data_IF_395598146299
#
_entry.id   IF_395598146299
#
_cell.length_a   1.000
_cell.length_b   1.000
_cell.length_c   1.000
_cell.angle_alpha   90.00
_cell.angle_beta   90.00
_cell.angle_gamma   90.00
#
_symmetry.space_group_name_H-M   'P 1'
#
loop_
_entity.id
_entity.type
_entity.pdbx_description
1 polymer ?
#
# COMPACT_ATOMS: atom_id res chain seq x y z
N UNK A 1 21.62 10.71 16.83
CA UNK A 1 21.41 11.20 17.51
C UNK A 1 20.35 12.34 17.25
N UNK A 2 18.80 12.08 16.81
CA UNK A 2 18.03 13.29 16.57
C UNK A 2 18.08 14.87 17.28
N UNK A 3 17.55 15.76 16.89
CA UNK A 3 17.58 17.11 17.95
C UNK A 3 16.56 16.82 18.41
N UNK A 4 15.81 16.19 17.99
CA UNK A 4 14.66 15.27 18.60
C UNK A 4 14.63 14.92 20.26
N UNK A 5 15.63 13.87 20.18
CA UNK A 5 15.81 12.90 21.35
C UNK A 5 17.05 14.02 22.06
N UNK A 6 17.10 14.94 22.15
CA UNK A 6 18.18 15.99 22.84
C UNK A 6 16.76 16.96 23.21
N UNK A 7 16.11 17.19 23.22
CA UNK A 7 14.67 18.16 23.66
C UNK A 7 14.54 17.84 25.00
N UNK A 8 14.70 17.39 25.43
CA UNK A 8 13.93 16.48 26.28
C UNK A 8 12.05 16.47 26.33
N UNK A 9 11.39 16.83 25.50
CA UNK A 9 10.37 16.67 24.95
C UNK A 9 9.79 15.34 24.32
N UNK A 10 8.49 15.12 24.70
CA UNK A 10 8.15 14.20 24.26
C UNK A 10 7.47 14.53 22.88
N UNK A 11 7.96 13.71 21.85
CA UNK A 11 7.24 14.20 20.43
C UNK A 11 5.96 13.98 19.82
N UNK A 12 5.13 14.09 19.75
CA UNK A 12 3.94 13.39 19.04
C UNK A 12 4.38 13.62 17.14
N UNK A 13 4.27 11.57 17.68
CA UNK A 13 5.12 11.39 16.18
C UNK A 13 4.19 11.13 15.26
N UNK A 14 3.86 11.41 14.07
CA UNK A 14 2.84 11.38 12.88
C UNK A 14 3.56 10.98 11.71
N UNK A 15 5.17 11.17 11.91
CA UNK A 15 5.69 10.74 10.81
C UNK A 15 5.95 8.96 10.00
N UNK A 16 5.48 8.09 11.61
CA UNK A 16 6.07 6.24 11.86
C UNK A 16 4.82 5.92 10.89
N UNK A 17 5.05 5.55 9.78
CA UNK A 17 3.69 4.44 8.99
C UNK A 17 3.92 3.23 9.53
N UNK A 18 4.16 2.52 10.66
CA UNK A 18 3.91 1.38 11.47
C UNK A 18 2.74 1.21 11.70
N UNK A 19 2.58 0.04 11.88
CA UNK A 19 1.12 0.01 12.85
C UNK A 19 1.34 -0.12 14.28
N UNK A 20 0.27 0.43 15.04
CA UNK A 20 0.45 0.86 16.98
C UNK A 20 -0.58 -0.32 17.18
N UNK A 21 -0.98 -1.57 17.04
CA UNK A 21 -1.65 -2.52 17.63
C UNK A 21 -0.94 -3.44 17.26
N UNK A 22 -1.17 -4.36 18.67
CA UNK A 22 -0.78 -5.61 18.81
C UNK A 22 -0.84 -6.24 17.57
N UNK A 23 0.36 -7.54 17.24
CA UNK A 23 -0.38 -8.17 15.73
C UNK A 23 -1.39 -9.42 16.22
N UNK A 24 -1.98 -9.32 15.41
CA UNK A 24 -3.08 -10.66 15.09
C UNK A 24 -2.49 -11.90 15.68
N UNK A 25 -3.38 -12.21 16.83
CA UNK A 25 -3.35 -13.15 17.77
C UNK A 25 -3.23 -14.41 16.86
N UNK A 26 -3.89 -14.82 16.11
CA UNK A 26 -4.66 -15.61 14.97
C UNK A 26 -2.85 -15.79 14.56
N UNK A 27 -2.26 -14.82 13.71
CA UNK A 27 -1.06 -15.10 13.32
C UNK A 27 0.33 -15.87 14.06
N UNK A 28 0.20 -15.13 15.32
CA UNK A 28 1.32 -15.36 16.50
C UNK A 28 1.22 -16.69 16.61
N UNK A 29 0.08 -17.37 17.43
CA UNK A 29 -0.37 -18.52 17.74
C UNK A 29 0.15 -19.56 16.56
N UNK A 30 -0.30 -19.64 15.30
CA UNK A 30 -0.12 -20.22 14.39
C UNK A 30 1.75 -20.40 13.96
N UNK A 31 2.48 -19.35 13.84
CA UNK A 31 3.86 -19.15 13.68
C UNK A 31 4.50 -19.64 14.64
N UNK A 32 3.98 -20.05 16.40
CA UNK A 32 4.68 -20.32 17.29
C UNK A 32 4.89 -21.90 17.15
N UNK A 33 3.46 -22.44 17.35
CA UNK A 33 2.98 -23.63 16.94
C UNK A 33 3.98 -24.30 15.54
N UNK A 34 4.30 -23.74 14.54
CA UNK A 34 4.74 -23.94 13.44
C UNK A 34 6.66 -24.10 14.01
N UNK A 35 7.18 -22.89 14.61
CA UNK A 35 8.29 -23.00 15.41
C UNK A 35 8.77 -24.51 16.18
N UNK A 36 7.61 -24.70 16.76
CA UNK A 36 7.86 -25.61 17.93
C UNK A 36 7.72 -26.98 17.39
N UNK A 37 6.97 -27.17 16.05
CA UNK A 37 6.70 -28.61 15.00
C UNK A 37 8.21 -28.78 14.50
N UNK A 38 9.31 -27.33 14.50
CA UNK A 38 10.41 -27.78 14.02
C UNK A 38 10.74 -27.15 12.37
N UNK A 39 10.03 -26.72 11.87
CA UNK A 39 10.03 -25.97 11.02
C UNK A 39 10.81 -25.27 10.32
N UNK A 40 11.60 -24.18 11.41
CA UNK A 40 12.96 -23.55 11.26
C UNK A 40 14.36 -24.18 10.70
N UNK A 41 14.00 -25.54 10.44
CA UNK A 41 15.38 -26.53 10.32
C UNK A 41 15.35 -26.35 8.45
N UNK A 42 14.33 -26.57 7.98
CA UNK A 42 14.10 -26.57 6.23
C UNK A 42 13.88 -25.32 5.28
N UNK A 43 14.06 -25.36 4.25
CA UNK A 43 13.74 -24.41 3.58
C UNK A 43 12.20 -24.34 3.00
N UNK A 44 11.92 -23.10 3.50
CA UNK A 44 10.58 -23.51 2.28
C UNK A 44 10.55 -23.76 0.94
N UNK A 45 9.22 -24.05 0.28
CA UNK A 45 9.03 -24.06 -1.14
C UNK A 45 9.28 -23.11 -1.63
N UNK A 46 9.84 -23.20 -3.20
CA UNK A 46 10.30 -21.73 -3.77
C UNK A 46 9.56 -20.52 -3.89
N UNK A 47 8.07 -21.90 -4.66
CA UNK A 47 7.01 -20.76 -4.81
C UNK A 47 5.98 -20.70 -3.75
N UNK A 48 6.39 -21.29 -2.00
CA UNK A 48 5.66 -20.91 -1.22
C UNK A 48 4.79 -21.61 -0.53
N UNK A 49 4.63 -21.77 0.62
CA UNK A 49 3.67 -22.86 1.26
C UNK A 49 2.19 -23.17 0.75
N UNK A 50 2.03 -24.29 0.50
CA UNK A 50 0.22 -24.61 -0.34
C UNK A 50 -1.12 -24.02 0.89
N UNK A 51 -0.71 -24.39 1.81
CA UNK A 51 -1.25 -23.62 2.84
C UNK A 51 -2.07 -22.32 2.68
N UNK A 52 -1.08 -21.36 2.57
CA UNK A 52 -0.47 -19.91 2.23
C UNK A 52 -1.45 -19.44 1.03
N UNK A 53 -1.11 -20.15 0.47
CA UNK A 53 -1.24 -20.07 -1.14
C UNK A 53 -2.93 -20.30 -1.37
N UNK A 54 -3.49 -21.15 -0.94
CA UNK A 54 -4.89 -21.50 -0.75
C UNK A 54 -6.01 -20.58 -0.31
N UNK A 55 -4.92 -20.01 1.33
CA UNK A 55 -6.02 -19.41 2.23
C UNK A 55 -5.64 -17.46 1.29
N UNK A 56 -4.35 -17.47 0.46
CA UNK A 56 -4.61 -15.97 -0.16
C UNK A 56 -5.83 -16.08 -1.05
N UNK A 57 -5.36 -16.80 -1.83
CA UNK A 57 -6.83 -17.12 -2.97
C UNK A 57 -8.26 -17.56 -2.44
N UNK A 58 -8.36 -17.63 -1.50
CA UNK A 58 -9.83 -17.53 -0.82
C UNK A 58 -9.95 -16.22 -0.39
N UNK A 59 -9.03 -15.34 0.58
CA UNK A 59 -9.05 -14.18 1.21
C UNK A 59 -9.54 -13.47 -0.49
N UNK A 60 -8.81 -13.21 -1.46
CA UNK A 60 -9.27 -12.47 -2.53
C UNK A 60 -10.33 -12.77 -3.16
N UNK A 61 -11.21 -14.14 -2.76
CA UNK A 61 -12.24 -14.14 -3.29
C UNK A 61 -13.23 -13.73 -2.66
N UNK A 62 -13.09 -14.03 -0.55
CA UNK A 62 -14.01 -13.55 -0.21
C UNK A 62 -13.75 -11.88 -0.13
N UNK A 63 -12.99 -11.31 -0.50
CA UNK A 63 -13.08 -9.65 -0.39
C UNK A 63 -13.09 -8.98 -1.08
N UNK A 64 -12.48 -9.62 -2.10
CA UNK A 64 -12.31 -8.63 -3.76
C UNK A 64 -13.89 -9.12 -4.53
N UNK A 65 -14.17 -10.59 -4.62
CA UNK A 65 -15.10 -11.09 -4.91
C UNK A 65 -14.40 -11.79 -6.82
N UNK A 66 -13.14 -12.37 -6.60
CA UNK A 66 -11.97 -12.32 -7.74
C UNK A 66 -11.98 -13.76 -7.49
N UNK A 67 -12.14 -14.70 -8.11
CA UNK A 67 -11.16 -15.92 -8.39
C UNK A 67 -10.08 -15.83 -9.38
N UNK A 68 -9.01 -16.18 -8.27
CA UNK A 68 -7.85 -16.84 -8.53
C UNK A 68 -7.10 -17.63 -8.19
N UNK A 69 -5.80 -18.60 -8.97
CA UNK A 69 -5.29 -19.56 -8.67
C UNK A 69 -4.71 -19.60 -7.75
N UNK A 70 -4.47 -20.40 -6.79
CA UNK A 70 -3.43 -20.55 -5.59
C UNK A 70 -1.82 -20.52 -6.16
N UNK A 71 -1.60 -20.85 -7.51
CA UNK A 71 -0.64 -21.26 -7.75
C UNK A 71 -0.20 -19.72 -8.07
N UNK A 72 -0.85 -18.75 -8.19
CA UNK A 72 -0.56 -17.22 -8.77
C UNK A 72 -0.74 -16.28 -7.58
N UNK A 73 -0.67 -16.81 -6.12
CA UNK A 73 -0.41 -16.55 -4.58
C UNK A 73 1.02 -16.76 -4.56
N UNK A 74 2.00 -16.05 -4.53
CA UNK A 74 3.11 -15.73 -4.31
C UNK A 74 3.39 -15.36 -2.75
N UNK A 75 3.93 -16.19 -1.61
CA UNK A 75 4.62 -15.20 -0.78
C UNK A 75 5.58 -14.29 -1.28
N UNK A 76 5.38 -13.38 -0.29
CA UNK A 76 7.21 -12.36 -0.68
C UNK A 76 7.29 -11.87 0.98
N UNK A 77 8.59 -11.52 1.30
CA UNK A 77 9.18 -10.74 1.72
C UNK A 77 8.60 -9.56 2.33
N UNK A 78 7.34 -9.06 2.82
CA UNK A 78 6.50 -8.12 2.86
C UNK A 78 6.37 -7.60 1.02
N UNK A 79 5.28 -7.02 1.25
CA UNK A 79 4.96 -6.45 -0.25
C UNK A 79 6.14 -5.14 -1.01
N UNK A 80 7.30 -4.57 -0.08
CA UNK A 80 8.77 -4.24 -0.88
C UNK A 80 9.53 -5.20 -1.40
N UNK A 81 9.55 -6.43 -1.23
CA UNK A 81 10.23 -7.94 -2.02
C UNK A 81 9.22 -7.63 -3.20
N UNK A 82 7.64 -8.05 -3.27
CA UNK A 82 6.96 -8.30 -4.26
C UNK A 82 6.59 -6.85 -5.45
N UNK A 83 6.65 -6.06 -4.99
CA UNK A 83 7.16 -5.18 -5.92
C UNK A 83 8.55 -4.83 -6.31
N UNK A 84 9.60 -5.09 -5.87
CA UNK A 84 10.94 -5.25 -6.52
C UNK A 84 11.00 -6.33 -7.67
N UNK A 85 10.31 -7.45 -6.64
CA UNK A 85 10.31 -8.44 -7.91
C UNK A 85 8.98 -8.39 -9.05
N UNK A 86 8.08 -7.58 -8.86
CA UNK A 86 7.37 -7.41 -10.17
C UNK A 86 8.17 -6.39 -10.75
N UNK A 87 8.75 -5.31 -10.58
CA UNK A 87 9.22 -4.13 -11.30
C UNK A 87 10.30 -4.90 -12.36
N UNK A 88 11.07 -5.56 -11.95
CA UNK A 88 12.13 -6.19 -12.14
C UNK A 88 11.60 -7.25 -13.72
N UNK A 89 10.31 -8.04 -13.41
CA UNK A 89 9.71 -9.22 -14.32
C UNK A 89 8.88 -8.01 -15.38
N UNK A 90 8.25 -7.18 -14.71
CA UNK A 90 7.36 -6.15 -15.88
C UNK A 90 8.56 -5.40 -16.58
N UNK A 91 9.35 -4.80 -16.33
CA UNK A 91 10.47 -4.00 -16.79
C UNK A 91 11.00 -5.05 -18.14
N UNK A 92 11.57 -6.07 -18.15
CA UNK A 92 11.74 -7.37 -18.98
C UNK A 92 11.12 -8.20 -19.78
N UNK A 93 9.76 -7.57 -19.65
CA UNK A 93 8.54 -8.35 -20.40
C UNK A 93 8.80 -8.11 -21.73
N UNK A 94 9.13 -7.18 -22.14
CA UNK A 94 9.00 -6.37 -23.30
C UNK A 94 9.70 -5.63 -23.36
N UNK A 95 10.99 -5.46 -24.17
CA UNK A 95 12.18 -4.27 -24.45
C UNK A 95 11.54 -3.08 -24.71
N UNK A 96 10.46 -3.03 -25.11
CA UNK A 96 9.88 -1.95 -25.86
C UNK A 96 9.02 -1.13 -24.56
N UNK A 97 8.88 -1.83 -23.95
CA UNK A 97 8.46 -1.18 -22.32
C UNK A 97 9.20 -1.09 -21.19
N UNK A 98 10.19 0.01 -20.86
CA UNK A 98 10.79 -0.28 -20.11
C UNK A 98 10.53 0.96 -18.79
N UNK A 99 9.39 1.71 -19.17
CA UNK A 99 9.01 2.65 -18.06
C UNK A 99 7.73 1.95 -16.90
N UNK A 100 8.10 2.80 -15.74
CA UNK A 100 6.70 2.14 -15.03
C UNK A 100 5.98 3.56 -15.00
N UNK A 101 4.86 3.57 -14.79
CA UNK A 101 4.12 5.05 -14.54
C UNK A 101 3.31 4.65 -12.75
N UNK A 102 3.37 5.88 -11.95
CA UNK A 102 3.13 5.68 -11.04
C UNK A 102 2.09 6.97 -11.19
N UNK A 103 0.84 6.42 -10.34
CA UNK A 103 -0.23 7.69 -10.27
C UNK A 103 -0.18 7.74 -8.76
N UNK A 104 0.95 8.69 -9.01
CA UNK A 104 1.36 9.70 -7.39
C UNK A 104 -0.26 10.59 -6.71
N UNK A 105 -0.12 10.83 -5.38
CA UNK A 105 1.32 10.71 -4.78
C UNK A 105 1.31 9.10 -4.41
N UNK A 106 2.31 8.56 -4.09
CA UNK A 106 2.65 7.15 -3.78
C UNK A 106 3.81 6.75 -2.29
N UNK A 107 4.06 5.90 -2.41
CA UNK A 107 4.95 5.55 -1.73
C UNK A 107 6.46 5.51 -1.96
N UNK A 108 7.14 6.38 -1.25
CA UNK A 108 8.67 6.85 -2.29
C UNK A 108 9.49 5.76 -2.13
N UNK A 109 9.71 4.60 -1.48
CA UNK A 109 10.44 3.42 -1.36
C UNK A 109 10.47 2.49 -3.02
N UNK A 110 9.16 2.76 -3.23
CA UNK A 110 8.97 2.09 -4.68
C UNK A 110 9.63 2.76 -6.12
N UNK A 111 9.53 4.09 -6.10
CA UNK A 111 10.34 4.45 -6.64
C UNK A 111 11.90 4.60 -6.85
N UNK A 112 12.64 4.66 -5.42
CA UNK A 112 14.07 3.80 -5.17
C UNK A 112 14.09 2.70 -5.62
N UNK A 113 13.49 1.69 -5.62
CA UNK A 113 13.56 0.72 -6.15
C UNK A 113 13.66 0.63 -7.37
N UNK A 114 13.36 1.36 -8.85
CA UNK A 114 13.58 1.43 -9.66
C UNK A 114 14.92 1.96 -10.04
N UNK A 115 15.22 2.95 -9.06
CA UNK A 115 16.70 3.79 -9.22
C UNK A 115 17.38 2.82 -9.02
N UNK A 116 17.33 1.43 -8.00
CA UNK A 116 18.12 0.44 -7.91
C UNK A 116 18.35 -0.48 -8.89
N UNK A 117 17.24 -0.82 -9.40
CA UNK A 117 17.00 -1.50 -10.93
C UNK A 117 17.39 -0.76 -12.16
N UNK A 118 18.05 0.72 -12.33
CA UNK A 118 18.21 1.00 -13.52
C UNK A 118 16.90 1.16 -14.20
N UNK A 119 15.76 1.18 -13.99
CA UNK A 119 14.60 0.79 -14.66
C UNK A 119 14.27 2.69 -14.37
N UNK A 120 13.24 2.90 -15.47
CA UNK A 120 12.71 4.66 -15.90
C UNK A 120 11.73 4.40 -14.73
N UNK A 121 10.99 5.21 -15.08
CA UNK A 121 9.74 5.60 -14.79
C UNK A 121 8.92 7.20 -14.80
N UNK A 122 7.66 7.31 -15.36
CA UNK A 122 7.35 8.72 -14.75
C UNK A 122 6.10 8.52 -13.93
N UNK A 123 4.96 9.70 -13.59
CA UNK A 123 4.35 10.16 -12.46
C UNK A 123 3.62 11.31 -12.94
N UNK A 124 2.50 11.32 -12.06
CA UNK A 124 1.69 12.15 -12.31
C UNK A 124 0.78 12.13 -10.64
N UNK A 125 0.10 13.36 -10.51
CA UNK A 125 -0.07 13.27 -9.03
C UNK A 125 -2.03 13.61 -9.45
N UNK A 126 -2.87 12.34 -9.21
CA UNK A 126 -4.02 11.95 -9.62
C UNK A 126 -4.88 12.82 -9.12
N UNK A 127 -4.87 13.75 -7.92
CA UNK A 127 -5.59 14.69 -7.41
C UNK A 127 -6.96 15.71 -8.25
N UNK A 128 -6.10 16.28 -9.33
CA UNK A 128 -6.59 17.32 -10.28
C UNK A 128 -6.86 16.31 -11.41
N UNK A 129 -6.68 15.08 -11.56
CA UNK A 129 -7.50 13.98 -12.64
C UNK A 129 -8.16 12.98 -12.33
N UNK A 130 -9.06 13.39 -11.28
CA UNK A 130 -10.15 11.88 -10.78
C UNK A 130 -11.17 11.77 -11.80
N UNK A 131 -11.80 11.21 -11.69
CA UNK A 131 -13.04 10.68 -12.14
C UNK A 131 -13.08 10.51 -14.13
N UNK A 132 -13.71 11.44 -14.68
CA UNK A 132 -13.50 11.38 -16.01
C UNK A 132 -12.08 11.83 -16.16
N UNK A 133 -11.33 12.78 -15.98
CA UNK A 133 -10.35 13.18 -16.44
C UNK A 133 -9.67 11.89 -16.55
N UNK A 134 -9.40 11.20 -15.32
CA UNK A 134 -8.37 10.14 -15.35
C UNK A 134 -7.89 9.06 -16.45
N UNK A 135 -9.12 9.17 -17.60
CA UNK A 135 -8.66 8.32 -18.62
C UNK A 135 -7.81 9.01 -19.54
N UNK A 136 -8.23 10.27 -19.77
CA UNK A 136 -7.24 10.79 -20.53
C UNK A 136 -6.01 10.99 -20.26
N UNK A 137 -5.76 11.23 -19.11
CA UNK A 137 -4.40 11.63 -18.81
C UNK A 137 -3.46 10.32 -18.79
N UNK A 138 -4.27 9.04 -18.49
CA UNK A 138 -3.81 7.71 -17.94
C UNK A 138 -3.04 7.59 -19.62
N UNK A 139 -4.38 8.12 -20.69
CA UNK A 139 -3.92 7.63 -22.35
C UNK A 139 -2.29 8.63 -22.98
N UNK A 140 -2.64 9.69 -22.01
CA UNK A 140 -1.68 10.93 -22.64
C UNK A 140 0.10 10.24 -22.50
N UNK A 141 0.01 9.21 -21.31
CA UNK A 141 1.25 8.25 -21.30
C UNK A 141 1.20 6.97 -22.10
N UNK A 142 0.15 6.64 -22.21
CA UNK A 142 0.09 5.09 -22.64
C UNK A 142 0.35 4.94 -24.12
N UNK A 143 0.50 6.21 -25.01
CA UNK A 143 0.20 6.07 -26.43
C UNK A 143 1.47 6.74 -26.75
N UNK A 144 2.49 6.19 -25.78
CA UNK A 144 3.55 6.31 -25.76
C UNK A 144 4.29 5.01 -26.37
N UNK A 145 3.86 3.79 -25.84
CA UNK A 145 3.83 3.20 -26.14
C UNK A 145 5.44 2.26 -25.11
N UNK A 146 6.03 3.06 -24.01
CA UNK A 146 6.91 2.47 -23.27
C UNK A 146 6.70 1.92 -21.88
N UNK A 147 5.37 2.31 -21.60
CA UNK A 147 5.23 1.90 -20.24
C UNK A 147 4.73 -0.05 -20.02
N UNK A 148 5.41 -0.08 -19.37
CA UNK A 148 5.29 -1.95 -19.05
C UNK A 148 3.77 -2.06 -17.87
N UNK A 149 4.78 -1.04 -16.44
CA UNK A 149 3.10 -1.13 -15.32
C UNK A 149 2.71 0.05 -15.14
N UNK A 150 1.68 0.18 -14.51
CA UNK A 150 0.99 1.32 -13.53
C UNK A 150 1.14 1.14 -12.80
N UNK A 151 1.23 1.67 -11.51
CA UNK A 151 1.30 1.81 -9.96
C UNK A 151 0.82 2.30 -9.03
N UNK A 152 -0.40 2.22 -8.31
CA UNK A 152 -0.82 2.88 -7.25
C UNK A 152 -1.28 1.86 -6.01
N UNK A 153 -1.56 2.89 -5.31
CA UNK A 153 -2.72 2.15 -3.65
C UNK A 153 -3.91 2.23 -3.61
N UNK A 154 -4.38 1.50 -3.34
CA UNK A 154 -5.64 1.71 -2.59
C UNK A 154 -6.34 1.02 -1.88
N UNK A 155 -6.63 1.92 0.06
CA UNK A 155 -6.40 3.12 -0.43
C UNK A 155 -5.30 3.70 -0.34
N UNK A 156 -5.30 4.92 -0.64
CA UNK A 156 -3.51 5.68 -1.21
C UNK A 156 -2.88 5.95 0.14
N UNK A 157 -1.79 5.86 0.11
CA UNK A 157 -0.39 6.64 1.18
C UNK A 157 0.14 7.04 0.02
N UNK A 158 0.46 8.69 0.23
CA UNK A 158 -0.28 9.10 2.02
C UNK A 158 -1.92 9.97 1.79
N UNK A 159 -2.50 10.27 0.56
CA UNK A 159 -3.51 10.75 0.37
C UNK A 159 -4.62 10.72 0.84
N UNK A 160 -4.98 8.95 1.25
CA UNK A 160 -6.03 8.18 1.68
C UNK A 160 -7.05 8.53 0.29
N UNK A 161 -6.93 8.96 -0.77
CA UNK A 161 -7.71 8.33 -1.63
C UNK A 161 -7.84 7.17 -2.08
N UNK A 162 -9.29 6.99 -2.17
CA UNK A 162 -9.84 5.25 -2.66
C UNK A 162 -10.57 5.35 -3.85
N UNK A 163 -9.80 4.38 -4.87
CA UNK A 163 -10.19 4.94 -6.45
C UNK A 163 -11.94 4.03 -6.23
N UNK A 164 -12.81 4.64 -7.22
CA UNK A 164 -13.93 4.51 -7.18
C UNK A 164 -13.73 3.07 -8.58
N UNK A 165 -14.89 2.34 -8.15
CA UNK A 165 -14.78 1.27 -9.64
C UNK A 165 -15.16 1.67 -10.62
N UNK A 166 -15.59 3.15 -11.39
CA UNK A 166 -15.55 3.32 -12.39
C UNK A 166 -13.74 3.60 -12.82
N UNK A 167 -13.55 4.79 -12.23
CA UNK A 167 -11.53 4.71 -12.19
C UNK A 167 -11.22 3.31 -12.47
N UNK A 168 -11.25 2.35 -11.85
CA UNK A 168 -11.21 1.21 -11.36
C UNK A 168 -11.05 0.34 -13.04
N UNK A 169 -12.75 0.59 -13.39
CA UNK A 169 -12.63 -0.06 -14.89
C UNK A 169 -11.65 0.81 -15.80
N UNK A 170 -11.67 2.18 -15.53
CA UNK A 170 -10.95 2.83 -16.79
C UNK A 170 -9.42 2.25 -16.18
N UNK A 171 -8.86 2.37 -15.39
CA UNK A 171 -7.79 1.88 -15.66
C UNK A 171 -7.23 1.12 -16.36
N UNK A 172 -8.04 -0.62 -15.95
CA UNK A 172 -8.15 -1.70 -16.39
C UNK A 172 -8.44 -1.84 -17.52
N UNK A 173 -9.42 -1.03 -18.07
CA UNK A 173 -9.78 -0.85 -19.67
C UNK A 173 -8.21 -0.45 -20.63
N UNK A 174 -8.15 0.36 -19.92
CA UNK A 174 -6.65 1.16 -20.80
C UNK A 174 -5.61 -0.15 -20.30
N UNK A 175 -5.11 -0.52 -19.35
CA UNK A 175 -4.08 -1.52 -19.04
C UNK A 175 -4.50 -2.83 -20.01
N UNK A 176 -5.76 -3.08 -20.09
CA UNK A 176 -5.73 -4.16 -21.50
C UNK A 176 -5.27 -3.98 -22.77
N UNK A 177 -5.89 -2.69 -23.30
CA UNK A 177 -5.72 -1.36 -24.51
C UNK A 177 -4.42 -1.48 -24.95
N UNK A 178 -4.37 -1.19 -23.71
CA UNK A 178 -2.12 -0.89 -24.23
C UNK A 178 -1.20 -1.74 -23.49
N UNK A 179 -1.83 -3.18 -23.55
CA UNK A 179 -0.94 -4.37 -22.93
C UNK A 179 0.09 -4.08 -21.62
N UNK A 180 -0.33 -2.93 -21.08
CA UNK A 180 0.44 -3.14 -19.13
C UNK A 180 -0.48 -3.23 -18.17
N UNK A 181 0.62 -3.77 -17.22
CA UNK A 181 0.47 -4.76 -15.98
C UNK A 181 -0.23 -3.54 -14.74
N UNK A 182 -0.80 -3.23 -14.39
CA UNK A 182 -1.68 -3.11 -12.95
C UNK A 182 -0.78 -3.50 -11.72
N UNK A 183 0.02 -2.92 -11.30
CA UNK A 183 0.58 -3.40 -9.95
C UNK A 183 -0.44 -2.74 -8.99
N UNK A 184 -1.38 -3.25 -8.17
CA UNK A 184 -2.70 -2.46 -7.44
C UNK A 184 -1.78 -2.82 -5.64
N UNK A 185 -0.95 -1.79 -5.05
CA UNK A 185 -0.81 -1.75 -3.62
C UNK A 185 -1.92 -1.93 -2.22
N UNK A 186 -2.07 -2.92 -1.83
CA UNK A 186 -3.14 -3.23 -1.53
C UNK A 186 -2.78 -3.00 0.55
N UNK A 187 -1.48 -2.25 0.24
CA UNK A 187 -0.94 -2.70 2.26
C UNK A 187 -2.37 -2.21 2.83
N UNK A 188 -2.95 -1.52 2.52
CA UNK A 188 -3.91 -1.12 3.57
C UNK A 188 -5.41 -1.63 3.26
N UNK A 189 -5.61 -2.91 3.07
CA UNK A 189 -6.67 -3.56 2.73
C UNK A 189 -7.68 -3.34 3.79
N UNK A 190 -8.80 -2.82 3.09
CA UNK A 190 -10.21 -2.99 4.05
C UNK A 190 -10.15 -1.67 4.36
N UNK A 191 -9.44 -0.41 4.86
CA UNK A 191 -9.28 0.46 5.84
C UNK A 191 -9.85 1.31 5.12
N UNK A 192 -10.56 1.75 4.04
CA UNK A 192 -11.89 2.45 3.59
C UNK A 192 -13.24 1.68 4.77
N UNK A 193 -13.44 2.29 6.21
CA UNK A 193 -14.32 2.88 6.72
C UNK A 193 -15.84 3.06 6.49
N UNK A 194 -16.20 3.67 5.44
CA UNK A 194 -17.07 4.10 5.08
C UNK A 194 -17.97 2.85 4.12
N UNK A 195 -16.93 1.94 3.77
CA UNK A 195 -18.07 0.45 3.58
C UNK A 195 -17.46 -0.56 4.52
N UNK A 196 -18.94 -1.81 4.33
CA UNK A 196 -18.75 -2.37 5.31
C UNK A 196 -18.45 -3.58 4.79
N UNK A 197 -17.53 -3.83 4.63
CA UNK A 197 -16.74 -4.91 3.83
C UNK A 197 -16.82 -6.67 4.72
N UNK A 198 -17.08 -7.32 3.91
CA UNK A 198 -17.06 -8.62 5.26
C UNK A 198 -17.21 -9.63 3.85
N UNK A 199 -16.24 -10.70 4.54
CA UNK A 199 -16.40 -11.75 3.62
C UNK A 199 -17.59 -12.40 2.73
N UNK A 200 -17.27 -12.63 1.72
CA UNK A 200 -18.27 -13.05 0.43
C UNK A 200 -19.47 -12.13 0.42
N UNK A 201 -19.25 -10.94 0.94
CA UNK A 201 -21.01 -9.91 0.12
C UNK A 201 -20.06 -9.17 0.12
N UNK A 202 -20.95 -8.61 -0.72
CA UNK A 202 -20.87 -7.23 -1.16
C UNK A 202 -21.08 -6.00 -0.03
N UNK A 203 -20.81 -4.44 0.11
CA UNK A 203 -19.52 -4.39 -1.07
C UNK A 203 -18.47 -4.99 -0.47
N UNK A 204 -17.48 -5.03 -1.70
CA UNK A 204 -16.09 -5.68 -1.86
C UNK A 204 -15.26 -4.48 -1.97
N UNK A 205 -14.01 -4.88 -1.23
CA UNK A 205 -12.96 -3.90 -1.75
C UNK A 205 -12.79 -4.02 -2.97
N UNK A 206 -12.71 -2.40 -3.26
CA UNK A 206 -12.20 -2.05 -4.82
C UNK A 206 -11.09 -2.76 -5.42
N UNK A 207 -11.14 -3.15 -6.57
CA UNK A 207 -9.77 -3.47 -6.88
C UNK A 207 -9.89 -3.88 -8.52
N UNK A 208 -9.12 -2.89 -9.29
CA UNK A 208 -8.55 -3.54 -10.56
C UNK A 208 -8.79 -4.96 -11.09
N UNK A 209 -8.71 -5.54 -10.63
CA UNK A 209 -9.11 -6.91 -10.80
C UNK A 209 -10.02 -7.59 -11.59
N UNK A 210 -11.35 -6.50 -11.04
CA UNK A 210 -12.70 -6.88 -11.47
C UNK A 210 -12.45 -6.61 -12.97
N UNK A 211 -11.70 -5.61 -13.53
CA UNK A 211 -12.10 -4.98 -15.00
C UNK A 211 -10.85 -5.53 -16.09
N UNK A 212 -9.73 -6.23 -15.38
CA UNK A 212 -8.56 -6.85 -16.35
C UNK A 212 -7.71 -7.70 -15.55
N UNK A 213 -7.15 -8.75 -16.90
CA UNK A 213 -6.38 -9.70 -16.54
C UNK A 213 -5.25 -9.17 -16.26
N UNK A 214 -4.82 -7.91 -16.36
CA UNK A 214 -3.47 -7.65 -16.37
C UNK A 214 -3.09 -6.77 -15.20
N UNK A 215 -2.93 -7.66 -13.70
CA UNK A 215 -3.05 -7.15 -12.57
C UNK A 215 -2.11 -8.30 -11.95
N UNK A 216 -1.40 -7.64 -11.00
CA UNK A 216 -0.66 -7.92 -9.82
C UNK A 216 -1.13 -6.97 -8.25
N UNK A 217 -2.06 -8.28 -7.89
CA UNK A 217 -2.30 -7.33 -6.02
C UNK A 217 -1.28 -7.98 -5.77
N UNK A 218 -0.78 -6.61 -4.31
CA UNK A 218 0.21 -6.77 -3.10
C UNK A 218 -0.61 -6.06 -2.16
N UNK A 219 -0.41 -8.09 -1.61
CA UNK A 219 -1.53 -8.12 -0.31
C UNK A 219 -0.50 -8.02 1.20
N UNK A 220 -0.28 -7.39 1.72
CA UNK A 220 0.31 -6.89 3.20
C UNK A 220 0.34 -7.63 4.36
N UNK A 221 0.83 -7.84 4.87
CA UNK A 221 0.45 -8.28 6.72
C UNK A 221 0.75 -7.41 7.49
N UNK A 222 1.51 -6.04 6.99
CA UNK A 222 1.94 -5.23 7.86
C UNK A 222 0.93 -4.46 8.26
N UNK A 223 0.07 -3.96 8.08
CA UNK A 223 -0.79 -3.04 7.73
C UNK A 223 -2.41 -3.74 9.03
N UNK A 224 -2.90 -4.09 8.09
CA UNK A 224 -4.38 -4.90 8.30
C UNK A 224 -4.67 -5.85 9.61
N UNK A 225 -3.13 -6.53 9.82
CA UNK A 225 -3.05 -7.85 10.30
C UNK A 225 -2.19 -7.10 11.91
N UNK A 226 -1.50 -6.33 11.30
CA UNK A 226 -0.27 -5.65 12.39
C UNK A 226 1.15 -7.01 12.52
N UNK A 227 1.42 -7.00 11.42
CA UNK A 227 2.43 -8.00 11.12
C UNK A 227 3.64 -7.30 10.27
N UNK A 228 3.72 -6.34 10.81
CA UNK A 228 4.57 -5.50 10.38
C UNK A 228 6.38 -6.00 10.56
N UNK A 229 6.38 -6.75 11.52
CA UNK A 229 8.23 -7.12 11.88
C UNK A 229 8.65 -8.70 11.50
N UNK A 230 7.67 -9.61 10.65
CA UNK A 230 7.53 -10.55 10.56
C UNK A 230 7.82 -10.64 8.95
N UNK A 231 7.90 -9.33 8.17
CA UNK A 231 8.20 -9.51 6.92
C UNK A 231 7.37 -10.37 5.75
N UNK A 232 6.26 -10.44 5.86
CA UNK A 232 5.23 -11.43 5.02
C UNK A 232 4.23 -10.74 4.41
N UNK A 233 3.80 -10.83 3.16
CA UNK A 233 3.10 -10.78 2.51
C UNK A 233 2.66 -11.70 1.43
N UNK A 234 1.48 -11.20 0.42
CA UNK A 234 1.49 -11.94 -0.55
C UNK A 234 1.35 -11.77 -1.90
N UNK A 235 1.93 -11.77 -3.23
CA UNK A 235 1.37 -11.16 -4.32
C UNK A 235 0.95 -11.69 -5.29
N UNK A 236 0.00 -11.86 -5.57
CA UNK A 236 -1.74 -12.18 -6.33
C UNK A 236 -1.31 -11.71 -7.61
N UNK A 237 -1.17 -12.25 -8.65
CA UNK A 237 -0.95 -12.30 -9.91
C UNK A 237 -2.24 -13.06 -11.06
N UNK A 238 -2.55 -12.44 -11.58
CA UNK A 238 -3.93 -13.28 -12.09
C UNK A 238 -3.48 -14.27 -12.95
N UNK A 239 -4.69 -15.32 -12.97
CA UNK A 239 -4.22 -16.26 -13.97
C UNK A 239 -3.86 -16.30 -15.56
N UNK A 240 -4.25 -15.92 -16.24
CA UNK A 240 -3.69 -15.26 -17.35
C UNK A 240 -2.42 -14.67 -17.40
N UNK A 241 -1.97 -13.65 -16.40
CA UNK A 241 -0.77 -13.03 -16.35
C UNK A 241 0.12 -13.84 -16.31
N UNK A 242 -0.05 -15.00 -15.17
CA UNK A 242 1.06 -16.26 -14.24
C UNK A 242 1.22 -17.16 -16.20
N UNK A 243 0.27 -17.47 -16.61
CA UNK A 243 0.85 -18.46 -17.27
C UNK A 243 0.94 -17.51 -19.07
N UNK A 244 1.09 -16.25 -18.97
CA UNK A 244 1.47 -15.43 -20.16
C UNK A 244 3.21 -15.31 -19.99
N UNK A 245 3.30 -16.21 -21.69
CA UNK A 245 4.80 -15.77 -22.10
C UNK A 245 5.02 -14.65 -23.11
N UNK A 246 6.00 -13.97 -22.26
CA UNK A 246 6.03 -12.81 -23.12
C UNK A 246 7.53 -13.09 -24.00
N UNK A 247 7.88 -12.93 -25.13
CA UNK A 247 8.99 -12.81 -25.53
C UNK A 247 10.72 -13.04 -25.64
N UNK A 248 10.69 -11.68 -24.56
CA UNK A 248 11.57 -10.87 -24.44
C UNK A 248 12.34 -11.92 -22.91
N UNK A 249 10.68 -12.24 -22.47
CA UNK A 249 11.75 -13.07 -20.55
C UNK A 249 11.76 -14.72 -21.14
N UNK A 250 11.05 -14.89 -22.57
CA UNK A 250 11.17 -16.63 -22.60
C UNK A 250 12.40 -16.91 -23.08
N UNK A 251 12.85 -16.08 -24.06
CA UNK A 251 14.22 -15.54 -24.71
C UNK A 251 15.17 -15.45 -23.45
N UNK A 252 15.15 -15.22 -22.60
CA UNK A 252 16.23 -14.88 -21.57
C UNK A 252 16.07 -15.90 -20.19
N UNK A 253 15.00 -16.26 -20.28
CA UNK A 253 14.49 -16.95 -19.19
C UNK A 253 13.99 -18.46 -19.95
N UNK A 254 14.57 -19.35 -20.20
CA UNK A 254 14.38 -20.94 -21.19
C UNK A 254 12.87 -20.95 -21.52
N UNK A 255 12.29 -19.47 -21.98
CA UNK A 255 10.86 -20.23 -22.54
C UNK A 255 9.93 -20.34 -21.61
N UNK A 256 10.48 -19.75 -19.78
CA UNK A 256 9.20 -19.70 -18.48
C UNK A 256 8.11 -18.54 -19.29
N UNK A 257 7.33 -18.57 -18.80
CA UNK A 257 6.43 -17.77 -18.34
C UNK A 257 6.59 -16.81 -17.40
N UNK A 258 5.46 -15.73 -17.33
CA UNK A 258 5.53 -14.81 -16.27
C UNK A 258 5.61 -14.90 -14.82
N UNK A 259 5.05 -15.64 -14.32
CA UNK A 259 4.59 -16.04 -13.23
C UNK A 259 5.92 -17.11 -12.77
N UNK A 260 6.07 -17.95 -13.60
CA UNK A 260 7.48 -18.79 -13.02
C UNK A 260 8.67 -18.10 -13.21
N UNK A 261 9.32 -16.95 -14.26
CA UNK A 261 10.11 -16.41 -14.07
C UNK A 261 10.18 -15.34 -12.56
N UNK A 262 8.92 -14.81 -12.24
CA UNK A 262 8.93 -13.67 -11.05
C UNK A 262 9.50 -14.97 -9.89
N UNK A 263 8.66 -15.86 -9.59
CA UNK A 263 8.59 -16.89 -8.68
C UNK A 263 10.14 -17.48 -8.39
N UNK A 264 10.22 -18.07 -9.50
CA UNK A 264 11.81 -18.98 -9.76
C UNK A 264 13.07 -18.13 -10.27
N UNK A 265 13.06 -17.52 -10.76
CA UNK A 265 13.87 -17.02 -11.15
C UNK A 265 14.13 -15.38 -10.26
N UNK A 266 13.06 -14.39 -10.22
CA UNK A 266 13.56 -12.80 -9.19
C UNK A 266 13.50 -13.14 -8.26
N UNK A 267 12.34 -13.66 -7.40
CA UNK A 267 12.41 -14.01 -5.74
C UNK A 267 12.93 -14.86 -5.42
N UNK A 268 13.64 -15.83 -6.03
CA UNK A 268 14.99 -16.92 -5.69
C UNK A 268 16.02 -16.31 -5.91
N UNK A 269 16.36 -15.29 -6.55
CA UNK A 269 17.54 -15.23 -6.75
C UNK A 269 17.84 -13.75 -5.80
N UNK A 270 16.98 -13.14 -5.09
CA UNK A 270 16.52 -11.82 -3.93
C UNK A 270 16.74 -12.65 -2.60
N UNK A 271 16.06 -13.90 -2.36
CA UNK A 271 15.68 -14.60 -1.06
C UNK A 271 16.02 -16.13 -0.62
N UNK A 272 15.69 -16.78 -1.83
CA UNK A 272 15.82 -18.28 -1.59
C UNK A 272 14.16 -18.88 -1.25
N UNK A 273 13.08 -17.51 -1.24
CA UNK A 273 11.81 -18.07 -0.50
C UNK A 273 11.57 -17.17 0.75
N UNK A 274 10.73 -16.91 1.04
CA UNK A 274 10.12 -16.21 1.81
C UNK A 274 9.98 -17.16 3.49
N UNK A 275 10.38 -16.00 4.45
CA UNK A 275 10.63 -16.83 6.13
C UNK A 275 9.33 -17.61 6.13
N UNK A 276 9.85 -19.47 6.68
CA UNK A 276 8.71 -20.53 6.27
C UNK A 276 7.67 -20.10 7.78
N UNK A 277 8.16 -20.03 9.06
CA UNK A 277 7.38 -19.96 10.09
C UNK A 277 6.29 -18.47 10.07
N UNK A 278 6.83 -17.23 8.92
CA UNK A 278 5.59 -16.16 8.89
C UNK A 278 4.69 -16.00 7.85
N UNK A 279 4.67 -17.80 6.85
CA UNK A 279 4.01 -17.95 6.01
C UNK A 279 2.87 -18.79 6.76
N UNK A 280 3.02 -19.86 7.64
CA UNK A 280 2.05 -20.04 8.66
C UNK A 280 0.92 -19.07 9.10
N UNK A 281 1.62 -18.05 10.15
CA UNK A 281 0.93 -17.05 10.37
C UNK A 281 0.06 -16.28 9.11
N UNK A 282 0.69 -15.86 8.20
CA UNK A 282 -0.36 -15.31 7.12
C UNK A 282 -1.36 -16.25 7.08
N UNK A 283 -1.03 -17.50 6.61
CA UNK A 283 -2.22 -18.23 6.15
C UNK A 283 -3.22 -18.20 7.03
N UNK A 284 -2.63 -18.30 8.38
CA UNK A 284 -3.99 -18.54 9.42
C UNK A 284 -4.80 -17.32 9.19
N UNK A 285 -4.14 -15.98 9.30
CA UNK A 285 -4.71 -14.50 9.64
C UNK A 285 -5.88 -14.88 8.30
N UNK A 286 -5.10 -14.49 6.88
CA UNK A 286 -6.08 -15.05 5.89
C UNK A 286 -6.78 -15.30 5.67
N UNK A 287 -6.46 -17.53 6.51
CA UNK A 287 -8.03 -18.40 6.59
C UNK A 287 -9.32 -18.05 7.41
N UNK A 288 -8.46 -17.11 8.52
CA UNK A 288 -9.24 -16.83 9.24
C UNK A 288 -10.11 -15.71 9.30
N UNK A 289 -9.57 -14.85 8.61
CA UNK A 289 -10.23 -13.60 8.11
C UNK A 289 -11.71 -14.07 7.14
N UNK A 290 -11.00 -14.79 5.89
CA UNK A 290 -11.68 -15.37 5.26
C UNK A 290 -13.40 -16.08 5.34
N UNK A 291 -13.25 -16.91 6.34
CA UNK A 291 -13.78 -17.75 7.29
C UNK A 291 -15.11 -17.06 8.22
N UNK A 292 -14.54 -16.22 8.48
CA UNK A 292 -15.59 -14.61 9.51
C UNK A 292 -14.97 -15.37 10.91
N UNK A 293 -14.11 -16.05 11.04
CA UNK A 293 -13.92 -16.36 12.31
C UNK A 293 -12.63 -15.22 12.94
N UNK A 294 -12.30 -14.39 12.50
CA UNK A 294 -11.21 -12.88 12.73
C UNK A 294 -11.26 -11.97 11.80
N UNK A 295 -12.60 -10.64 13.07
CA UNK A 295 -12.84 -9.69 12.12
C UNK A 295 -11.35 -8.69 12.45
N UNK A 296 -10.55 -8.96 11.68
CA UNK A 296 -9.30 -7.60 11.51
C UNK A 296 -10.07 -6.18 11.21
N UNK A 297 -11.18 -5.89 10.58
CA UNK A 297 -11.71 -4.60 10.53
C UNK A 297 -11.86 -3.98 11.32
N UNK A 298 -12.54 -4.65 12.72
CA UNK A 298 -13.02 -4.11 13.67
C UNK A 298 -11.63 -3.59 14.38
N UNK A 299 -10.85 -4.38 14.74
CA UNK A 299 -9.61 -3.97 15.17
C UNK A 299 -9.12 -2.86 14.71
N UNK A 300 -8.99 -2.85 13.37
CA UNK A 300 -8.48 -2.01 12.69
C UNK A 300 -8.42 -0.40 12.36
N UNK A 301 -10.12 -0.44 12.78
CA UNK A 301 -11.20 0.72 12.78
C UNK A 301 -10.80 2.10 13.41
N UNK A 302 -10.37 1.64 14.37
CA UNK A 302 -9.30 2.56 15.82
C UNK A 302 -8.55 3.85 14.93
N UNK A 303 -7.98 2.96 13.84
CA UNK A 303 -7.47 4.32 12.78
C UNK A 303 -7.59 5.09 12.07
N UNK A 304 -9.45 4.71 12.03
CA UNK A 304 -10.38 6.13 11.14
C UNK A 304 -10.75 6.91 12.34
N UNK A 305 -10.86 6.51 13.55
CA UNK A 305 -11.59 6.89 14.89
C UNK A 305 -10.52 8.00 14.93
N UNK A 306 -9.12 7.35 15.75
CA UNK A 306 -8.00 8.66 15.14
C UNK A 306 -8.07 9.62 14.18
N UNK A 307 -7.75 9.31 12.86
CA UNK A 307 -8.33 10.06 12.12
C UNK A 307 -9.03 11.34 12.41
N UNK A 308 -10.24 11.07 12.45
CA UNK A 308 -11.64 11.98 12.51
C UNK A 308 -10.87 12.83 13.62
N UNK A 309 -10.58 12.25 15.17
CA UNK A 309 -10.16 13.26 16.45
C UNK A 309 -9.32 14.18 15.92
N UNK A 310 -7.99 13.36 15.28
CA UNK A 310 -6.84 14.39 14.87
C UNK A 310 -7.51 15.13 13.71
N UNK A 311 -7.77 15.23 12.83
CA UNK A 311 -8.80 16.01 11.64
C UNK A 311 -8.79 16.99 12.30
N UNK A 312 -10.03 17.05 13.43
CA UNK A 312 -10.77 18.11 14.43
C UNK A 312 -9.75 19.00 14.81
N UNK A 313 -8.46 18.21 15.82
CA UNK A 313 -7.61 19.63 16.03
C UNK A 313 -6.61 20.29 15.25
N UNK A 314 -6.34 19.68 13.81
CA UNK A 314 -5.98 20.56 13.29
C UNK A 314 -6.72 21.43 12.37
N UNK A 315 -8.06 21.35 12.62
CA UNK A 315 -8.58 21.97 11.73
C UNK A 315 -8.97 23.53 12.09
N UNK A 316 -9.16 23.05 13.80
CA UNK A 316 -9.66 24.33 14.46
C UNK A 316 -8.21 24.97 14.79
N UNK A 317 -7.07 24.85 14.36
CA UNK A 317 -6.20 25.52 14.81
C UNK A 317 -5.79 26.01 13.02
N UNK A 318 -6.29 26.37 12.30
CA UNK A 318 -6.06 27.17 10.70
C UNK A 318 -5.40 25.97 10.03
N UNK A 319 -5.19 24.95 10.15
CA UNK A 319 -4.36 23.72 9.41
C UNK A 319 -6.01 23.38 8.01
N UNK A 320 -5.20 23.19 7.14
CA UNK A 320 -6.38 21.82 6.34
C UNK A 320 -6.04 21.40 5.65
N UNK A 321 -7.23 20.37 5.45
CA UNK A 321 -6.74 18.78 4.58
C UNK A 321 -6.52 19.21 3.43
N UNK A 322 -5.07 18.37 2.79
CA UNK A 322 -4.26 19.16 1.68
C UNK A 322 -5.10 18.12 0.89
N UNK A 323 -5.52 16.74 0.60
CA UNK A 323 -6.51 15.86 -0.06
C UNK A 323 -7.66 15.87 0.62
N UNK A 324 -8.24 16.47 0.29
CA UNK A 324 -9.72 16.95 1.43
C UNK A 324 -10.84 16.23 0.51
N UNK A 325 -10.77 15.96 -0.42
CA UNK A 325 -11.92 15.41 -1.11
C UNK A 325 -11.29 13.88 -1.87
N UNK A 326 -12.56 13.13 -2.44
CA UNK A 326 -12.24 11.58 -2.92
C UNK A 326 -13.67 11.85 -3.88
N UNK A 327 -13.24 12.89 -4.83
CA UNK A 327 -14.40 13.09 -5.53
C UNK A 327 -15.47 14.09 -5.32
N UNK A 328 -16.84 13.53 -5.07
CA UNK A 328 -17.34 14.90 -4.46
C UNK A 328 -17.94 14.80 -2.76
N UNK A 329 -17.34 13.88 -2.45
CA UNK A 329 -17.07 13.43 -0.82
C UNK A 329 -16.17 13.51 -0.20
N UNK A 330 -15.92 13.82 1.26
CA UNK A 330 -14.79 14.33 2.02
C UNK A 330 -14.19 12.64 1.84
N UNK A 331 -12.76 13.44 2.05
CA UNK A 331 -11.53 12.26 2.23
C UNK A 331 -12.03 11.21 3.51
N UNK A 332 -12.07 9.97 3.08
CA UNK A 332 -12.37 9.07 4.24
C UNK A 332 -11.07 8.62 5.71
N UNK A 333 -11.83 8.94 6.74
CA UNK A 333 -10.92 8.77 8.25
C UNK A 333 -10.12 7.51 8.10
N UNK A 334 -8.55 7.33 8.50
CA UNK A 334 -8.18 6.15 8.05
C UNK A 334 -6.88 6.32 8.69
N UNK A 335 -5.90 5.62 7.99
CA UNK A 335 -4.77 5.30 8.54
C UNK A 335 -3.29 6.70 8.14
N UNK A 336 -3.78 7.29 7.32
CA UNK A 336 -3.49 8.94 6.75
C UNK A 336 -4.33 10.01 6.83
N UNK A 337 -3.85 10.88 6.67
CA UNK A 337 -4.26 12.02 6.39
C UNK A 337 -3.28 12.94 5.97
N UNK A 338 -3.77 14.33 5.21
CA UNK A 338 -2.42 15.30 4.63
C UNK A 338 -3.04 16.55 5.68
N UNK A 339 -2.26 17.46 6.59
CA UNK A 339 -2.07 18.68 6.26
C UNK A 339 -1.58 19.63 5.70
N UNK A 340 -2.08 20.48 5.34
CA UNK A 340 -1.00 22.63 5.03
C UNK A 340 -1.55 23.32 6.26
N UNK A 341 -0.82 24.21 5.82
CA UNK A 341 -1.27 26.06 6.81
C UNK A 341 -1.11 26.89 5.75
N UNK A 342 -1.78 27.70 5.83
CA UNK A 342 -1.71 28.60 4.92
C UNK A 342 -0.53 29.40 4.69
N UNK A 343 0.34 29.73 3.63
CA UNK A 343 1.64 30.54 3.41
C UNK A 343 2.33 29.94 4.33
N UNK A 344 2.64 28.31 4.25
CA UNK A 344 3.87 27.72 4.69
C UNK A 344 3.72 26.28 3.53
N UNK A 345 5.07 26.21 3.26
CA UNK A 345 5.63 25.29 2.42
C UNK A 345 5.96 23.49 3.08
N UNK A 346 6.06 22.48 2.20
CA UNK A 346 5.84 21.36 3.25
C UNK A 346 6.73 21.40 4.57
N UNK A 347 8.20 21.81 3.77
CA UNK A 347 9.67 22.03 4.39
C UNK A 347 9.75 22.98 5.57
N UNK A 348 8.84 24.31 5.35
CA UNK A 348 8.72 25.46 6.49
C UNK A 348 7.51 24.43 7.57
N UNK A 349 6.75 24.41 6.99
CA UNK A 349 5.91 23.26 7.97
C UNK A 349 5.76 22.49 8.58
N UNK A 350 7.18 21.61 8.54
CA UNK A 350 7.58 20.44 8.80
C UNK A 350 8.85 20.79 10.02
N UNK A 351 9.30 22.06 9.63
CA UNK A 351 10.12 22.60 10.51
C UNK A 351 9.80 23.39 11.39
N UNK A 352 8.68 24.08 11.38
CA UNK A 352 8.20 24.78 12.35
C UNK A 352 7.33 23.76 13.31
N UNK A 353 6.89 22.68 13.11
CA UNK A 353 5.56 21.77 13.73
C UNK A 353 7.08 21.24 14.86
N UNK A 354 8.15 20.87 14.32
CA UNK A 354 9.34 20.20 15.09
C UNK A 354 9.66 21.14 16.70
N UNK A 355 9.53 22.26 16.43
CA UNK A 355 9.38 23.36 17.62
C UNK A 355 8.66 23.22 18.78
N UNK A 356 7.36 22.37 18.78
CA UNK A 356 6.18 22.47 18.88
C UNK A 356 5.98 20.88 19.19
N UNK A 357 6.71 19.86 19.40
CA UNK A 357 7.49 18.87 19.46
C UNK A 357 6.50 17.65 18.56
N UNK A 358 6.15 17.98 17.13
CA UNK A 358 5.26 17.28 16.32
C UNK A 358 6.10 16.95 14.91
N UNK A 359 5.73 15.72 14.85
CA UNK A 359 7.11 15.42 13.60
C UNK A 359 5.84 14.33 12.86
N UNK A 360 5.98 15.10 11.07
CA UNK A 360 5.29 14.57 10.59
C UNK A 360 6.17 14.38 8.61
N UNK A 361 5.74 13.71 8.07
CA UNK A 361 6.30 13.83 6.78
C UNK A 361 5.86 15.05 5.39
N UNK A 362 7.25 15.64 4.83
CA UNK A 362 6.38 16.11 3.75
C UNK A 362 6.02 15.48 2.25
N UNK A 363 4.72 16.09 1.95
CA UNK A 363 4.19 15.43 0.92
C UNK A 363 5.03 15.56 -0.03
N UNK A 364 6.10 16.30 -0.55
CA UNK A 364 6.79 16.23 -1.98
C UNK A 364 7.87 15.01 -1.65
N UNK A 365 7.93 14.50 -0.65
CA UNK A 365 8.96 13.25 -0.31
C UNK A 365 8.07 12.40 -1.49
N UNK A 366 6.76 12.19 -1.08
CA UNK A 366 5.85 11.27 -1.97
C UNK A 366 5.30 11.20 -3.56
N UNK A 367 6.07 12.31 -4.19
CA UNK A 367 5.67 12.74 -5.59
C UNK A 367 4.14 13.13 -5.63
N UNK A 368 3.74 13.86 -4.77
CA UNK A 368 2.55 15.05 -4.36
C UNK A 368 3.23 16.04 -4.64
N UNK A 369 2.07 16.62 -5.80
CA UNK A 369 2.49 18.11 -6.41
C UNK A 369 1.62 19.11 -5.92
N UNK A 370 1.44 18.58 -4.26
CA UNK A 370 0.54 19.66 -3.70
C UNK A 370 1.70 19.82 -2.34
N UNK A 371 1.70 21.33 -1.86
CA UNK A 371 2.37 21.20 -0.66
C UNK A 371 1.12 20.64 0.81
N UNK A 372 2.44 20.40 1.97
CA UNK A 372 1.66 19.74 3.26
C UNK A 372 2.81 18.79 3.79
N UNK A 373 2.17 17.92 4.83
CA UNK A 373 2.62 17.11 5.11
C UNK A 373 1.71 15.41 5.41
N UNK A 374 1.77 14.66 5.35
CA UNK A 374 1.25 13.22 5.57
C UNK A 374 1.27 13.48 7.07
N UNK A 375 0.34 13.00 7.58
CA UNK A 375 -0.18 12.55 9.33
C UNK A 375 -0.45 11.24 9.19
N UNK A 376 0.31 10.20 10.16
CA UNK A 376 -0.02 9.09 10.69
C UNK A 376 -0.78 9.21 11.83
N UNK A 377 -1.85 8.13 12.09
CA UNK A 377 -2.60 8.04 12.96
C UNK A 377 -2.41 7.17 14.09
N UNK A 378 -1.27 5.85 13.38
CA UNK A 378 -0.99 4.75 14.24
C UNK A 378 -0.53 4.66 15.40
N UNK A 379 0.13 5.70 16.06
CA UNK A 379 1.25 5.78 17.15
C UNK A 379 0.67 6.94 17.96
N UNK A 380 -1.06 7.21 17.84
CA UNK A 380 -1.36 8.98 18.68
C UNK A 380 -1.92 7.70 19.89
N UNK A 381 -1.41 7.96 20.89
CA UNK A 381 -1.73 7.72 22.40
C UNK A 381 -3.78 9.05 22.67
N UNK A 382 -4.38 8.34 23.32
CA UNK A 382 -5.37 9.20 23.85
C UNK A 382 -4.86 10.32 24.61
N UNK A 383 -4.09 10.11 25.50
CA UNK A 383 -3.63 11.06 26.86
C UNK A 383 -2.53 11.80 25.65
N UNK A 384 -2.46 11.59 24.54
CA UNK A 384 -1.60 12.97 23.50
C UNK A 384 -2.57 13.55 23.08
N UNK A 385 -3.88 13.55 23.16
CA UNK A 385 -4.97 14.52 22.05
C UNK A 385 -5.02 16.02 22.89
N UNK A 386 -4.76 15.91 24.25
CA UNK A 386 -5.23 17.50 24.66
C UNK A 386 -3.77 18.08 24.55
N UNK A 387 -2.57 17.54 24.43
CA UNK A 387 -1.03 18.29 24.73
C UNK A 387 -0.91 18.13 23.19
N UNK A 388 -1.78 17.63 22.04
CA UNK A 388 -1.27 17.89 20.70
C UNK A 388 -2.69 19.54 20.16
N UNK A 389 -3.73 19.20 20.97
CA UNK A 389 -4.51 20.62 21.46
C UNK A 389 -3.83 21.57 21.72
N UNK A 390 -3.43 21.74 22.82
CA UNK A 390 -2.34 22.91 23.47
C UNK A 390 -1.09 23.70 22.33
N UNK A 391 -0.73 22.25 21.71
CA UNK A 391 0.35 22.86 20.78
C UNK A 391 -0.09 23.53 19.78
N UNK A 392 -0.73 23.02 18.92
CA UNK A 392 -1.45 23.62 17.87
C UNK A 392 -1.91 25.14 17.88
N UNK A 393 -2.84 25.29 19.26
CA UNK A 393 -3.36 26.81 19.85
C UNK A 393 -2.08 27.55 19.58
N UNK A 394 -0.98 26.48 20.20
CA UNK A 394 -0.32 27.95 20.40
C UNK A 394 0.76 28.10 19.33
N UNK A 395 0.91 27.10 18.27
CA UNK A 395 1.30 27.22 16.51
C UNK A 395 0.45 28.14 15.86
N UNK A 396 -0.75 27.80 16.46
CA UNK A 396 -1.81 28.93 15.81
C UNK A 396 -1.72 30.68 16.11
N UNK A 397 -1.46 30.63 17.20
CA UNK A 397 -1.71 32.34 17.90
C UNK A 397 0.35 32.47 17.47
N UNK A 398 1.24 31.46 17.60
CA UNK A 398 2.53 32.52 17.05
C UNK A 398 2.59 32.25 15.34
N UNK A 399 1.88 32.06 14.86
CA UNK A 399 1.91 31.85 12.88
C UNK A 399 0.43 32.31 12.48
N UNK A 400 0.25 33.57 13.09
CA UNK A 400 -1.21 34.52 12.44
C UNK A 400 -1.56 34.06 10.73
N UNK A 401 -2.94 33.68 10.83
CA UNK A 401 -3.47 33.58 9.03
C UNK A 401 -3.08 35.03 8.91
N UNK A 402 -2.71 35.50 7.60
CA UNK A 402 -3.17 36.57 7.31
C UNK A 402 -4.56 36.85 6.32
#
# INVERSE_FOLDING_TARGET
MCIRDRSGVEFIKMEMGIPGLPAAQVGVDAQIKSLQDGIAHSYPDIQGLPALKEAASEFVKAFIGVDINPEGCVPVCGSMQGTFASFLTCSQADKKKDTVLFIDPGFPVQKMQLQVQGTKYETFDVYNFRGEKLGPKLESYLTNGNICAIVYSNPNNPSWICMTDDELRTIGSLATKYDCIIMEDLAYFAMDFRRDIRPFQKPYQPSVANYTDNYILLISGSKAFSYAGERIGVTCISDKLFHRHYHDLAERYEGLPFGPVFSTRMLYALSSGTSHSAQYAMAAMLKAAAEGKFDFRSEIKIYGDRAHKLKEIFTRHNFYIVYDKDLDQPIADGFYFTIGYPGMTSGELAHELMYYGVSAICLVTTGSEQEGLRVCTSFIRDEQYAALEERMAIFAENNPVK
#
